data_IF_760419640191
#
_entry.id   IF_760419640191
#
_cell.length_a   1.000
_cell.length_b   1.000
_cell.length_c   1.000
_cell.angle_alpha   90.00
_cell.angle_beta   90.00
_cell.angle_gamma   90.00
#
_symmetry.space_group_name_H-M   'P 1'
#
loop_
_entity.id
_entity.type
_entity.pdbx_description
1 polymer ?
#
# COMPACT_ATOMS: atom_id res chain seq x y z
N UNK A 1 46.52 -11.49 5.99
CA UNK A 1 46.13 -10.26 5.40
C UNK A 1 44.88 -10.17 5.34
N UNK A 2 44.43 -9.12 6.20
CA UNK A 2 42.75 -9.25 6.57
C UNK A 2 42.41 -8.11 5.51
N UNK A 3 41.48 -8.39 4.38
CA UNK A 3 40.66 -7.45 3.54
C UNK A 3 39.51 -7.02 4.32
N UNK A 4 39.79 -5.51 4.58
CA UNK A 4 38.60 -5.32 5.30
C UNK A 4 37.37 -4.80 4.13
N UNK A 5 36.23 -5.66 4.62
CA UNK A 5 35.34 -5.91 4.22
C UNK A 5 34.20 -4.79 4.33
N UNK A 6 34.45 -3.36 5.06
CA UNK A 6 33.90 -2.46 5.07
C UNK A 6 33.83 -1.20 4.16
N UNK A 7 32.59 -1.19 3.45
CA UNK A 7 32.89 -0.22 2.48
C UNK A 7 31.85 -1.11 1.12
N UNK A 8 31.20 -1.47 1.25
CA UNK A 8 30.26 -1.19 0.04
C UNK A 8 29.01 -0.88 0.81
N UNK A 9 28.77 0.58 1.21
CA UNK A 9 27.21 0.86 1.11
C UNK A 9 27.26 1.27 -0.56
N UNK A 10 25.99 0.51 -1.09
CA UNK A 10 25.42 1.08 -2.41
C UNK A 10 25.50 2.15 -2.45
N UNK A 11 25.44 3.13 -3.39
CA UNK A 11 25.04 4.44 -2.71
C UNK A 11 23.73 4.59 -3.07
N UNK A 12 23.24 5.57 -2.18
CA UNK A 12 21.73 6.07 -1.77
C UNK A 12 21.15 6.28 -3.23
N UNK A 13 19.89 5.01 -3.75
CA UNK A 13 19.75 5.86 -4.73
C UNK A 13 18.97 6.72 -5.42
N UNK A 14 19.43 7.82 -6.14
CA UNK A 14 18.83 8.72 -5.79
C UNK A 14 17.50 9.30 -6.44
N UNK A 15 17.05 9.08 -5.58
CA UNK A 15 15.64 9.19 -6.22
C UNK A 15 15.30 10.33 -7.03
N UNK A 16 14.85 9.89 -8.44
CA UNK A 16 14.17 10.94 -9.43
C UNK A 16 13.04 11.43 -9.31
N UNK A 17 12.40 12.76 -9.05
CA UNK A 17 11.78 13.31 -9.53
C UNK A 17 10.79 13.88 -10.45
N UNK A 18 9.70 14.23 -10.71
CA UNK A 18 8.89 15.21 -11.63
C UNK A 18 8.49 15.89 -11.15
N UNK A 19 8.77 17.25 -11.59
CA UNK A 19 7.99 18.25 -10.97
C UNK A 19 7.68 19.46 -12.43
N UNK A 20 6.65 20.39 -12.14
CA UNK A 20 6.54 21.32 -13.16
C UNK A 20 6.91 22.38 -12.09
N UNK A 21 7.34 23.60 -12.95
CA UNK A 21 7.66 24.60 -11.97
C UNK A 21 7.98 25.68 -13.11
N UNK A 22 6.80 26.79 -13.28
CA UNK A 22 6.86 27.80 -13.90
C UNK A 22 6.98 27.82 -15.50
N UNK A 23 6.10 27.11 -16.07
CA UNK A 23 5.87 26.20 -17.04
C UNK A 23 7.01 24.96 -17.32
N UNK A 24 8.30 24.81 -17.28
CA UNK A 24 8.97 23.60 -17.21
C UNK A 24 8.54 22.88 -16.47
N UNK A 25 8.57 21.45 -17.18
CA UNK A 25 8.75 20.21 -17.02
C UNK A 25 9.63 19.45 -16.65
N UNK A 26 10.34 19.23 -15.50
CA UNK A 26 11.51 18.23 -15.13
C UNK A 26 10.96 16.82 -15.08
N UNK A 27 11.36 15.97 -15.71
CA UNK A 27 11.14 14.79 -15.36
C UNK A 27 11.98 13.80 -14.88
N UNK A 28 12.27 12.73 -13.98
CA UNK A 28 13.33 12.12 -13.69
C UNK A 28 14.91 12.76 -13.41
N UNK A 29 14.50 13.93 -13.35
CA UNK A 29 15.39 15.10 -12.35
C UNK A 29 15.92 14.95 -10.89
N UNK A 30 17.21 14.99 -10.12
CA UNK A 30 17.35 14.54 -8.96
C UNK A 30 17.30 16.03 -8.10
N UNK A 31 16.57 16.19 -6.81
CA UNK A 31 16.84 16.79 -5.83
C UNK A 31 18.09 18.11 -6.42
N UNK A 32 19.19 17.67 -6.37
CA UNK A 32 20.03 18.38 -6.52
C UNK A 32 20.14 19.33 -8.26
N UNK A 33 19.55 18.78 -9.19
CA UNK A 33 19.77 19.15 -10.56
C UNK A 33 18.40 20.39 -10.80
N UNK A 34 17.36 19.88 -9.47
CA UNK A 34 16.56 21.21 -9.70
C UNK A 34 16.52 21.86 -8.55
N UNK A 35 17.40 22.33 -8.20
CA UNK A 35 17.92 23.16 -6.98
C UNK A 35 19.08 23.93 -7.58
N UNK A 36 19.86 23.52 -8.63
CA UNK A 36 20.61 24.07 -9.43
C UNK A 36 20.25 24.61 -10.61
N UNK A 37 18.57 24.10 -11.14
CA UNK A 37 17.97 24.97 -12.40
C UNK A 37 16.89 25.97 -11.71
N UNK A 38 17.34 26.52 -10.25
CA UNK A 38 16.49 27.47 -9.26
C UNK A 38 15.21 26.94 -9.09
N UNK A 39 14.36 26.08 -9.36
CA UNK A 39 12.97 25.37 -8.77
C UNK A 39 13.39 25.49 -6.84
N UNK A 40 12.22 25.68 -6.21
CA UNK A 40 12.71 25.97 -4.31
C UNK A 40 12.24 25.18 -3.96
N UNK A 41 13.01 25.13 -2.97
CA UNK A 41 13.35 23.72 -1.99
C UNK A 41 11.72 23.12 -1.73
N UNK A 42 10.67 23.95 -1.21
CA UNK A 42 9.42 24.14 -0.94
C UNK A 42 8.88 22.88 -2.35
N UNK A 43 9.12 23.68 -3.19
CA UNK A 43 8.59 22.74 -4.53
C UNK A 43 9.38 21.24 -4.76
N UNK A 44 10.66 21.46 -4.21
CA UNK A 44 11.19 19.74 -4.13
C UNK A 44 10.73 19.15 -3.10
N UNK A 45 10.14 19.61 -1.63
CA UNK A 45 10.26 19.33 -0.62
C UNK A 45 8.38 18.44 -0.99
N UNK A 46 7.75 19.05 -1.87
CA UNK A 46 6.45 19.00 -1.84
C UNK A 46 6.52 17.73 -2.97
N UNK A 47 7.16 17.72 -4.19
CA UNK A 47 7.55 16.84 -4.93
C UNK A 47 7.78 15.18 -4.07
N UNK A 48 9.17 15.25 -3.16
CA UNK A 48 8.98 14.48 -2.72
C UNK A 48 7.76 13.23 -2.09
N UNK A 49 7.38 14.37 -1.39
CA UNK A 49 6.37 14.35 -0.27
C UNK A 49 5.31 13.16 -0.81
N UNK A 50 4.82 13.84 -2.58
CA UNK A 50 3.75 13.13 -3.05
C UNK A 50 4.67 11.76 -3.75
N UNK A 51 5.69 11.91 -4.36
CA UNK A 51 6.45 10.85 -4.45
C UNK A 51 6.05 9.39 -3.30
N UNK A 52 6.97 9.95 -2.07
CA UNK A 52 6.86 9.42 -1.36
C UNK A 52 5.11 8.48 -0.88
N UNK A 53 3.68 9.53 -0.43
CA UNK A 53 2.91 9.17 -0.46
C UNK A 53 2.05 7.88 -1.55
N UNK A 54 2.53 8.62 -3.31
CA UNK A 54 2.46 7.31 -4.29
C UNK A 54 3.29 5.88 -3.78
N UNK A 55 4.03 6.22 -3.80
CA UNK A 55 5.15 4.55 -3.06
C UNK A 55 4.43 3.57 -2.16
N UNK A 56 4.36 4.90 -1.00
CA UNK A 56 3.55 3.87 0.00
C UNK A 56 1.79 3.10 -0.46
N UNK A 57 0.56 3.94 -1.19
CA UNK A 57 -0.02 3.98 -2.00
C UNK A 57 -0.04 2.69 -2.64
N UNK A 58 0.79 2.35 -3.56
CA UNK A 58 1.06 1.42 -4.24
C UNK A 58 1.26 0.15 -3.29
N UNK A 59 2.24 0.39 -2.87
CA UNK A 59 2.63 -1.10 -1.89
C UNK A 59 1.28 -1.52 -0.74
N UNK A 60 0.57 -0.19 -0.62
CA UNK A 60 -0.91 -0.65 0.22
C UNK A 60 -1.78 -1.62 -0.77
N UNK A 61 -2.23 -1.47 -2.06
CA UNK A 61 -2.87 -1.80 -2.90
C UNK A 61 -2.07 -3.48 -3.65
N UNK A 62 -0.85 -3.60 -3.08
CA UNK A 62 -0.20 -4.38 -4.00
C UNK A 62 -0.85 -5.94 -2.54
N UNK A 63 -0.36 -5.37 -1.77
CA UNK A 63 -0.46 -6.50 -0.38
C UNK A 63 -1.97 -6.51 -0.26
N UNK A 64 -2.99 -5.69 -0.40
CA UNK A 64 -4.27 -6.08 -0.59
C UNK A 64 -4.56 -6.98 -1.54
N UNK A 65 -4.39 -6.28 -3.17
CA UNK A 65 -4.43 -7.73 -4.03
C UNK A 65 -2.85 -8.66 -3.80
N UNK A 66 -2.11 -9.02 -3.32
CA UNK A 66 -1.85 -10.26 -2.62
C UNK A 66 -2.35 -11.42 -1.65
N UNK A 67 -3.33 -10.56 -0.82
CA UNK A 67 -4.05 -11.00 -0.06
C UNK A 67 -5.68 -11.93 -1.19
N UNK A 68 -6.33 -11.21 -1.80
CA UNK A 68 -7.46 -11.04 -2.54
C UNK A 68 -7.55 -10.54 -3.71
N UNK A 69 -7.29 -11.43 -5.53
CA UNK A 69 -7.29 -10.67 -6.71
C UNK A 69 -8.86 -9.65 -6.77
N UNK A 70 -9.00 -8.90 -7.71
CA UNK A 70 -9.80 -8.58 -7.81
C UNK A 70 -11.29 -9.53 -8.10
N UNK A 71 -10.87 -10.42 -9.16
CA UNK A 71 -11.92 -11.46 -9.00
C UNK A 71 -12.66 -12.21 -7.67
N UNK A 72 -11.44 -12.46 -7.08
CA UNK A 72 -11.60 -13.13 -5.37
C UNK A 72 -12.62 -11.90 -4.61
N UNK A 73 -12.53 -10.78 -4.98
CA UNK A 73 -13.18 -9.87 -4.07
C UNK A 73 -14.37 -9.60 -4.92
N UNK A 74 -14.58 -9.66 -5.79
CA UNK A 74 -15.88 -9.34 -6.65
C UNK A 74 -16.78 -10.53 -6.05
N UNK A 75 -16.12 -11.83 -6.11
CA UNK A 75 -17.02 -13.54 -5.71
C UNK A 75 -16.92 -13.38 -4.31
N UNK A 76 -16.38 -12.77 -3.53
CA UNK A 76 -16.45 -12.72 -2.35
C UNK A 76 -18.07 -11.74 -2.25
N UNK A 77 -17.69 -10.32 -2.30
CA UNK A 77 -18.71 -9.47 -2.45
C UNK A 77 -20.08 -10.29 -2.81
N UNK A 78 -20.16 -10.65 -4.15
CA UNK A 78 -21.52 -11.60 -5.01
C UNK A 78 -22.01 -12.56 -4.05
N UNK A 79 -20.86 -13.55 -3.42
CA UNK A 79 -21.48 -14.45 -2.45
C UNK A 79 -22.23 -13.98 -0.88
N UNK A 80 -21.63 -13.10 -0.47
CA UNK A 80 -22.17 -12.30 0.75
C UNK A 80 -23.45 -11.64 0.81
N UNK A 81 -23.55 -10.79 -0.59
CA UNK A 81 -24.52 -10.59 -0.69
C UNK A 81 -25.74 -11.38 -0.87
N UNK A 82 -25.59 -12.77 -1.56
CA UNK A 82 -26.45 -13.94 -1.85
C UNK A 82 -26.94 -14.21 0.04
N UNK A 83 -25.95 -14.64 0.00
CA UNK A 83 -25.97 -15.29 1.79
C UNK A 83 -26.72 -14.14 2.82
N UNK A 84 -26.17 -12.60 2.69
CA UNK A 84 -27.07 -11.59 3.21
C UNK A 84 -28.85 -11.49 3.16
N UNK A 85 -29.22 -11.74 1.82
CA UNK A 85 -30.50 -12.19 1.47
C UNK A 85 -31.42 -12.79 1.82
N UNK A 86 -30.73 -14.31 2.53
CA UNK A 86 -31.32 -14.69 3.34
C UNK A 86 -31.81 -14.25 4.75
N UNK A 87 -32.74 -14.92 5.14
CA UNK A 87 -33.56 -14.54 6.73
C UNK A 87 -32.02 -15.12 7.85
N UNK A 88 -31.74 -14.51 8.74
CA UNK A 88 -30.87 -14.78 9.12
C UNK A 88 -30.41 -16.32 9.96
N UNK A 89 -31.79 -16.58 10.31
CA UNK A 89 -32.63 -17.45 11.16
C UNK A 89 -31.66 -19.19 10.15
N UNK A 90 -31.95 -18.81 9.28
CA UNK A 90 -32.28 -20.12 8.11
C UNK A 90 -30.35 -19.84 7.12
N UNK A 91 -29.77 -19.36 7.93
CA UNK A 91 -28.23 -19.11 7.37
C UNK A 91 -27.09 -20.15 8.10
N UNK A 92 -26.85 -21.24 7.23
CA UNK A 92 -25.99 -21.99 7.45
C UNK A 92 -24.80 -21.63 8.75
N UNK A 93 -24.35 -22.17 8.91
CA UNK A 93 -23.18 -22.01 10.61
C UNK A 93 -21.93 -22.12 9.06
N UNK A 94 -21.75 -22.30 7.84
CA UNK A 94 -20.87 -22.05 6.96
C UNK A 94 -21.13 -20.89 6.14
N UNK A 95 -22.38 -20.50 6.27
CA UNK A 95 -22.82 -19.08 5.65
C UNK A 95 -22.56 -17.63 6.89
N UNK A 96 -22.59 -18.11 7.84
CA UNK A 96 -22.36 -17.07 9.24
C UNK A 96 -20.73 -17.39 9.18
N UNK A 97 -19.81 -17.83 8.83
CA UNK A 97 -18.45 -17.96 8.66
C UNK A 97 -18.30 -16.98 7.74
N UNK A 98 -18.96 -17.25 6.30
CA UNK A 98 -18.34 -16.51 5.28
C UNK A 98 -18.79 -15.09 5.71
N UNK A 99 -19.92 -14.43 6.58
CA UNK A 99 -20.20 -13.58 6.48
C UNK A 99 -19.21 -12.72 7.43
N UNK A 100 -19.11 -13.51 8.04
CA UNK A 100 -17.89 -13.11 9.54
C UNK A 100 -16.46 -12.89 9.01
N UNK A 101 -16.13 -13.79 7.81
CA UNK A 101 -15.34 -12.92 7.21
C UNK A 101 -14.75 -12.07 6.26
N UNK A 102 -15.99 -11.78 5.30
CA UNK A 102 -16.36 -11.25 4.42
C UNK A 102 -16.28 -9.58 5.53
N UNK A 103 -17.03 -9.70 6.39
CA UNK A 103 -16.79 -8.38 7.43
C UNK A 103 -15.36 -7.99 8.10
N UNK A 104 -14.78 -9.17 8.68
CA UNK A 104 -13.50 -9.06 8.66
C UNK A 104 -12.26 -9.14 8.01
N UNK A 105 -12.72 -9.18 5.90
CA UNK A 105 -11.83 -8.13 5.47
C UNK A 105 -12.16 -6.65 5.47
N UNK A 106 -13.46 -6.50 5.37
CA UNK A 106 -13.52 -5.40 5.35
C UNK A 106 -12.98 -3.96 6.07
N UNK A 107 -12.76 -4.33 7.52
CA UNK A 107 -12.21 -4.16 8.43
C UNK A 107 -10.32 -4.56 8.53
N UNK A 108 -9.92 -4.91 8.02
CA UNK A 108 -9.20 -5.36 7.86
C UNK A 108 -8.61 -4.57 6.35
N UNK A 109 -8.86 -4.24 5.51
CA UNK A 109 -8.97 -3.20 4.18
C UNK A 109 -8.71 -1.90 5.11
N UNK A 110 -10.16 -1.96 5.61
CA UNK A 110 -9.99 -0.27 6.32
C UNK A 110 -8.56 0.05 7.51
N UNK A 111 -8.14 -0.87 7.99
CA UNK A 111 -7.18 -0.75 8.71
C UNK A 111 -5.47 -0.27 7.65
N UNK A 112 -5.56 -1.14 6.61
CA UNK A 112 -4.23 -1.19 5.66
C UNK A 112 -4.29 -0.04 5.16
N UNK A 113 -5.49 0.70 5.09
CA UNK A 113 -6.04 2.40 4.36
C UNK A 113 -5.78 3.22 5.36
N UNK A 114 -5.90 2.86 6.59
CA UNK A 114 -5.53 3.73 8.05
C UNK A 114 -3.74 3.57 7.98
N UNK A 115 -3.46 2.60 8.20
CA UNK A 115 -1.83 2.24 8.06
C UNK A 115 -0.70 3.52 7.15
N UNK A 116 -1.52 3.00 6.18
CA UNK A 116 -0.93 4.27 4.71
C UNK A 116 -1.46 5.55 4.95
N UNK A 117 -2.03 5.85 5.45
CA UNK A 117 -2.24 7.39 5.95
C UNK A 117 -0.48 7.95 6.66
N UNK A 118 -0.74 7.36 7.98
CA UNK A 118 0.33 7.25 8.90
C UNK A 118 1.91 7.34 8.03
N UNK A 119 1.90 6.06 6.82
CA UNK A 119 3.24 5.92 6.54
C UNK A 119 3.16 6.94 5.56
N UNK A 120 2.60 7.39 4.75
CA UNK A 120 2.70 8.11 3.52
C UNK A 120 2.86 9.80 4.28
N UNK A 121 2.42 9.81 5.81
CA UNK A 121 3.18 10.95 6.13
C UNK A 121 4.63 11.24 6.75
N UNK A 122 4.23 9.87 7.14
CA UNK A 122 6.49 10.05 7.37
C UNK A 122 7.16 9.35 6.04
N UNK A 123 8.28 10.32 5.86
CA UNK A 123 9.01 10.11 4.87
C UNK A 123 10.24 9.13 5.00
N UNK A 124 10.32 8.79 6.68
CA UNK A 124 11.34 7.58 7.06
C UNK A 124 10.93 6.53 7.71
N UNK A 125 9.48 6.28 7.48
CA UNK A 125 8.95 5.05 7.81
C UNK A 125 9.23 4.26 6.51
N UNK A 126 9.69 3.21 7.17
CA UNK A 126 10.21 1.41 6.35
C UNK A 126 9.20 1.18 5.73
N UNK A 127 7.89 1.52 4.90
CA UNK A 127 6.51 0.84 4.34
C UNK A 127 6.95 -0.10 3.70
N UNK A 128 8.10 -0.71 3.25
CA UNK A 128 8.31 -2.06 2.34
C UNK A 128 8.25 -2.79 3.57
N UNK A 129 8.65 -2.63 5.28
CA UNK A 129 8.46 -3.63 5.70
C UNK A 129 7.13 -4.36 6.33
N UNK A 130 7.18 -5.79 6.48
CA UNK A 130 5.60 -6.79 6.62
C UNK A 130 5.42 -5.95 8.15
N UNK A 131 5.96 -6.07 9.02
CA UNK A 131 5.60 -5.16 10.11
C UNK A 131 5.21 -4.06 10.33
N UNK A 132 5.28 -3.48 9.14
CA UNK A 132 4.93 -1.82 8.82
C UNK A 132 3.16 -1.76 8.52
N UNK A 133 3.20 -2.82 8.52
CA UNK A 133 1.12 -3.29 7.78
C UNK A 133 0.46 -4.23 8.70
N UNK A 134 -1.05 -3.83 8.81
CA UNK A 134 -1.82 -4.72 9.75
C UNK A 134 -1.52 -6.21 9.01
N UNK A 135 -1.88 -7.08 9.99
CA UNK A 135 -1.65 -8.50 9.61
C UNK A 135 -2.76 -8.79 9.15
N UNK A 136 -3.10 -9.76 8.05
CA UNK A 136 -4.39 -10.08 7.35
C UNK A 136 -4.72 -11.41 8.28
N UNK A 137 -6.12 -11.60 8.96
CA UNK A 137 -6.46 -12.37 9.61
C UNK A 137 -6.94 -13.44 9.05
N UNK A 138 -6.63 -14.99 9.14
CA UNK A 138 -6.77 -16.37 8.77
C UNK A 138 -7.97 -16.57 8.12
N UNK A 139 -8.90 -16.07 9.06
CA UNK A 139 -10.45 -16.44 8.07
C UNK A 139 -10.39 -15.47 6.64
N UNK A 140 -9.86 -14.21 6.53
CA UNK A 140 -9.98 -13.73 5.19
C UNK A 140 -9.17 -13.70 4.11
N UNK A 141 -7.28 -14.61 4.31
CA UNK A 141 -6.70 -15.76 3.56
C UNK A 141 -7.65 -16.96 3.10
N UNK A 142 -8.34 -17.62 3.95
CA UNK A 142 -8.91 -18.88 4.02
C UNK A 142 -10.21 -18.66 2.57
N UNK A 143 -10.82 -17.69 3.17
CA UNK A 143 -11.91 -16.68 2.01
C UNK A 143 -11.82 -16.81 1.04
N UNK A 144 -10.68 -15.81 0.93
CA UNK A 144 -10.21 -15.39 -1.02
C UNK A 144 -9.94 -16.85 -1.30
N UNK A 145 -8.95 -17.98 -0.75
CA UNK A 145 -8.55 -18.94 -1.40
C UNK A 145 -9.62 -19.50 -1.99
N UNK A 146 -10.77 -19.54 -1.91
CA UNK A 146 -12.07 -20.08 -2.55
C UNK A 146 -11.99 -19.76 -3.52
N UNK A 147 -11.13 -18.96 -4.54
CA UNK A 147 -11.67 -17.97 -5.81
C UNK A 147 -10.48 -17.61 -6.37
#
# INVERSE_FOLDING_TARGET
MSVDASLLIPPATTSVLSVEYKGELFIGSTADSLAEAGVPDTVIKQAKAYQHREAVKAECRRRIYAVGSSEAQMNVTSMTAAISAKMEANRTAQEKAIVAAASQSIEWVAAMRGRFAELADDLDANYLADASWPECPQAVIDLYAQF
#
